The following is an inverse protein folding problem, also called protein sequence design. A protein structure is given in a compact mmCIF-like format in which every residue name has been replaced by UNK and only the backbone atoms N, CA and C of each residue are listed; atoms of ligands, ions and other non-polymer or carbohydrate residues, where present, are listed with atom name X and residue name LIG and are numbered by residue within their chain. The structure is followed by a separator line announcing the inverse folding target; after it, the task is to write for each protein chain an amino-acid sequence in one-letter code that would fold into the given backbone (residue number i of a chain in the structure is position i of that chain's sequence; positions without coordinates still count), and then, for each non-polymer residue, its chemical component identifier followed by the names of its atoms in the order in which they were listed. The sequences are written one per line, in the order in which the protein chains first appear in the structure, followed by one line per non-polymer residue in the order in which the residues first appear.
data_IF_987838677303
#
_entry.id   IF_987838677303
#
_cell.length_a   1.000
_cell.length_b   1.000
_cell.length_c   1.000
_cell.angle_alpha   90.00
_cell.angle_beta   90.00
_cell.angle_gamma   90.00
#
_symmetry.space_group_name_H-M   'P 1'
#
loop_
_entity.id
_entity.type
_entity.pdbx_description
1 polymer ?
#
# COMPACT_ATOMS: atom_id res chain seq x y z
N UNK A 1 0.65 21.78 -6.89
CA UNK A 1 0.79 22.57 -8.16
C UNK A 1 2.13 22.49 -8.75
N UNK A 2 3.22 23.51 -8.06
CA UNK A 2 4.90 23.73 -8.93
C UNK A 2 5.57 22.32 -9.04
N UNK A 3 5.55 21.33 -8.27
CA UNK A 3 5.89 20.14 -8.23
C UNK A 3 5.40 19.37 -8.96
N UNK A 4 4.18 19.22 -9.51
CA UNK A 4 3.26 18.33 -10.38
C UNK A 4 3.73 18.94 -11.45
N UNK A 5 3.13 20.42 -11.91
CA UNK A 5 4.31 21.18 -13.21
C UNK A 5 5.68 20.47 -13.28
N UNK A 6 6.53 20.55 -13.07
CA UNK A 6 7.98 19.86 -13.03
C UNK A 6 7.94 18.56 -13.31
N UNK A 7 7.03 17.37 -12.18
CA UNK A 7 7.37 16.26 -12.94
C UNK A 7 6.31 15.87 -14.17
N UNK A 8 5.52 17.11 -14.55
CA UNK A 8 4.71 16.46 -15.43
C UNK A 8 5.54 16.54 -16.90
N UNK A 9 6.29 17.79 -16.82
CA UNK A 9 7.56 17.98 -18.00
C UNK A 9 8.46 17.43 -18.26
N UNK A 10 8.84 16.77 -17.04
CA UNK A 10 9.79 15.46 -17.35
C UNK A 10 9.72 14.77 -18.02
N UNK A 11 8.00 14.16 -16.83
CA UNK A 11 7.82 12.87 -17.91
C UNK A 11 7.45 13.23 -19.18
N UNK A 12 6.96 14.45 -19.71
CA UNK A 12 6.88 14.75 -21.30
C UNK A 12 8.49 14.43 -22.60
N UNK A 13 8.99 15.18 -21.49
CA UNK A 13 10.72 14.99 -21.84
C UNK A 13 11.07 13.23 -21.74
N UNK A 14 10.99 12.48 -21.02
CA UNK A 14 11.07 11.18 -21.19
C UNK A 14 10.64 10.26 -21.99
N UNK A 15 9.22 10.87 -22.31
CA UNK A 15 8.29 10.11 -23.34
C UNK A 15 8.42 10.35 -25.07
N UNK A 16 9.10 11.88 -25.15
CA UNK A 16 9.78 12.48 -26.39
C UNK A 16 10.93 11.82 -26.64
N UNK A 17 11.40 11.53 -25.91
CA UNK A 17 13.49 10.55 -25.83
C UNK A 17 13.12 9.46 -26.02
N UNK A 18 12.46 8.80 -25.51
CA UNK A 18 11.71 7.21 -25.75
C UNK A 18 11.31 7.11 -27.17
N UNK A 19 10.31 8.08 -27.60
CA UNK A 19 9.73 8.29 -29.59
C UNK A 19 10.33 8.51 -30.40
N UNK A 20 11.24 9.47 -30.05
CA UNK A 20 12.22 10.19 -31.49
C UNK A 20 12.89 9.13 -31.44
N UNK A 21 13.26 9.07 -32.76
CA UNK A 21 14.12 8.52 -33.51
C UNK A 21 15.50 9.42 -33.50
N UNK A 22 16.47 8.73 -33.14
CA UNK A 22 17.99 9.92 -33.14
C UNK A 22 18.44 9.09 -33.78
N UNK A 23 19.58 9.50 -35.07
CA UNK A 23 20.57 9.20 -36.02
C UNK A 23 21.48 8.17 -35.27
N UNK A 24 22.08 8.73 -34.27
CA UNK A 24 23.32 7.74 -34.01
C UNK A 24 22.94 7.05 -32.38
N UNK A 25 21.51 6.81 -32.33
CA UNK A 25 20.77 5.78 -30.53
C UNK A 25 19.74 4.86 -31.19
N UNK A 26 20.61 3.56 -31.05
CA UNK A 26 19.50 2.26 -31.44
C UNK A 26 18.46 2.50 -30.55
N UNK A 27 16.95 1.58 -30.69
CA UNK A 27 16.32 1.10 -30.33
C UNK A 27 16.66 0.58 -28.64
N UNK A 28 17.68 -0.57 -29.30
CA UNK A 28 18.57 -1.13 -28.33
C UNK A 28 18.73 -0.40 -26.83
N UNK A 29 19.64 0.65 -27.33
CA UNK A 29 20.63 1.42 -26.57
C UNK A 29 19.87 2.27 -25.81
N UNK A 30 18.43 2.85 -26.56
CA UNK A 30 17.48 3.27 -25.47
C UNK A 30 16.99 2.73 -24.38
N UNK A 31 16.42 1.33 -24.75
CA UNK A 31 15.78 0.23 -23.79
C UNK A 31 17.01 -0.33 -22.49
N UNK A 32 18.58 0.14 -22.55
CA UNK A 32 19.03 -0.04 -21.84
C UNK A 32 19.17 1.13 -20.76
N UNK A 33 19.49 2.31 -21.43
CA UNK A 33 19.08 3.34 -21.21
C UNK A 33 18.19 3.57 -19.78
N UNK A 34 16.85 3.18 -20.25
CA UNK A 34 15.62 3.56 -19.80
C UNK A 34 15.23 2.20 -18.94
N UNK A 35 16.34 1.13 -19.01
CA UNK A 35 16.18 -0.01 -17.74
C UNK A 35 16.85 0.60 -16.80
N UNK A 36 18.32 1.24 -17.13
CA UNK A 36 19.11 1.74 -15.80
C UNK A 36 18.09 2.65 -15.38
N UNK A 37 17.57 3.77 -15.97
CA UNK A 37 16.90 4.78 -15.19
C UNK A 37 15.69 4.40 -14.21
N UNK A 38 14.65 3.33 -14.70
CA UNK A 38 14.02 2.83 -13.73
C UNK A 38 14.14 1.98 -12.85
N UNK A 39 15.69 1.68 -12.78
CA UNK A 39 16.24 0.53 -11.37
C UNK A 39 16.69 1.79 -10.81
N UNK A 40 17.15 2.14 -11.20
CA UNK A 40 18.09 3.98 -10.95
C UNK A 40 16.41 4.56 -9.62
N UNK A 41 15.82 5.06 -10.40
CA UNK A 41 14.53 5.79 -10.11
C UNK A 41 13.93 5.72 -8.86
N UNK A 42 14.04 3.88 -8.39
CA UNK A 42 13.18 3.03 -7.65
C UNK A 42 11.61 2.92 -7.45
N UNK A 43 11.46 2.53 -7.33
CA UNK A 43 9.55 2.02 -7.07
C UNK A 43 8.85 2.22 -5.60
N UNK A 44 7.43 2.44 -6.15
CA UNK A 44 6.54 2.79 -4.85
C UNK A 44 5.75 1.21 -4.15
N UNK A 45 5.94 1.75 -3.11
CA UNK A 45 5.79 0.87 -2.33
C UNK A 45 4.25 0.77 -1.49
N UNK A 46 2.91 -0.11 -1.22
CA UNK A 46 1.72 0.29 -0.59
C UNK A 46 2.25 -0.61 1.06
N UNK A 47 2.81 0.00 2.42
CA UNK A 47 2.35 -0.40 3.35
C UNK A 47 1.33 -0.98 3.85
N UNK A 48 1.31 -2.57 4.41
CA UNK A 48 -0.13 -1.92 5.28
C UNK A 48 0.25 -3.06 6.52
N UNK A 49 -0.12 -1.62 8.01
CA UNK A 49 0.40 -2.05 9.20
C UNK A 49 -0.35 -2.82 10.02
N UNK A 50 -0.54 -3.46 10.81
CA UNK A 50 -0.91 -4.45 12.10
C UNK A 50 -1.91 -3.24 12.86
N UNK A 51 -3.20 -3.74 13.10
CA UNK A 51 -4.27 -3.43 13.81
C UNK A 51 -5.32 -4.53 14.30
N UNK A 52 -5.54 -5.57 14.18
CA UNK A 52 -6.57 -6.26 14.61
C UNK A 52 -7.63 -6.04 14.05
N UNK A 53 -8.99 -6.06 14.55
CA UNK A 53 -10.61 -6.18 13.30
C UNK A 53 -10.22 -4.90 12.40
N UNK A 54 -9.19 -3.63 12.69
CA UNK A 54 -9.71 -2.19 11.67
C UNK A 54 -8.48 -2.58 10.66
N UNK A 55 -8.33 -3.66 10.09
CA UNK A 55 -7.43 -4.20 8.92
C UNK A 55 -8.62 -4.22 7.85
N UNK A 56 -9.81 -4.26 8.35
CA UNK A 56 -10.81 -4.10 7.49
C UNK A 56 -10.70 -2.53 6.90
N UNK A 57 -10.26 -1.46 7.39
CA UNK A 57 -9.91 0.18 6.78
C UNK A 57 -9.16 -0.31 5.47
N UNK A 58 -8.36 -1.48 5.53
CA UNK A 58 -6.73 -1.81 4.35
C UNK A 58 -7.50 -1.92 3.33
N UNK A 59 -8.85 -2.83 3.33
CA UNK A 59 -9.62 -2.90 1.99
C UNK A 59 -10.12 -1.87 1.42
N UNK A 60 -10.56 -0.81 1.96
CA UNK A 60 -11.15 0.32 1.31
C UNK A 60 -9.93 0.95 0.78
N UNK A 61 -8.62 1.22 1.19
CA UNK A 61 -7.75 1.86 1.02
C UNK A 61 -7.02 1.11 -0.03
N UNK A 62 -7.13 -0.56 -0.41
CA UNK A 62 -6.50 -1.01 -1.58
C UNK A 62 -7.36 -0.73 -2.62
N UNK A 63 -9.02 -1.00 -2.10
CA UNK A 63 -10.17 -0.85 -3.69
C UNK A 63 -9.07 0.53 -3.67
N UNK A 64 -9.48 1.74 -3.23
CA UNK A 64 -9.08 3.28 -3.75
C UNK A 64 -7.98 3.82 -4.84
N UNK A 65 -6.98 2.87 -4.70
CA UNK A 65 -5.64 2.78 -5.38
C UNK A 65 -5.82 1.83 -6.35
N UNK A 66 -6.74 0.51 -6.54
CA UNK A 66 -7.16 0.08 -7.55
C UNK A 66 -7.86 0.54 -8.66
N UNK A 67 -8.85 1.42 -8.18
CA UNK A 67 -9.92 1.91 -9.23
C UNK A 67 -9.28 3.33 -9.53
N UNK A 68 -8.39 3.90 -8.56
CA UNK A 68 -7.75 4.56 -9.61
C UNK A 68 -6.38 4.70 -10.15
N UNK A 69 -6.65 3.17 -10.25
CA UNK A 69 -5.40 2.73 -11.22
C UNK A 69 -3.43 3.09 -10.65
N UNK A 70 -3.33 3.52 -9.61
CA UNK A 70 -2.13 3.54 -8.47
C UNK A 70 -1.85 2.97 -7.45
N UNK A 71 -2.51 1.60 -7.40
CA UNK A 71 -2.00 0.37 -6.67
C UNK A 71 -0.41 0.17 -7.11
N UNK A 72 0.26 0.22 -6.34
CA UNK A 72 1.91 -0.46 -6.67
C UNK A 72 2.15 -1.76 -6.62
N UNK A 73 3.11 -2.18 -7.07
CA UNK A 73 2.98 -3.82 -7.38
C UNK A 73 3.56 -4.26 -6.41
N UNK A 74 4.32 -3.31 -5.51
CA UNK A 74 5.19 -3.82 -4.05
C UNK A 74 4.30 -3.52 -3.13
N UNK A 75 3.87 -4.41 -2.47
CA UNK A 75 2.86 -4.46 -1.32
C UNK A 75 3.56 -5.09 0.19
N UNK A 76 3.71 -4.35 1.11
CA UNK A 76 3.98 -5.06 2.38
C UNK A 76 3.29 -5.25 2.98
N UNK A 77 2.99 -5.81 4.39
CA UNK A 77 2.16 -6.41 4.84
C UNK A 77 2.41 -7.15 6.32
N UNK A 78 2.34 -6.33 6.99
CA UNK A 78 2.74 -7.17 8.84
C UNK A 78 1.05 -7.16 9.74
N UNK A 79 1.68 -8.30 10.30
CA UNK A 79 -0.54 -8.57 11.25
C UNK A 79 -1.62 -8.87 10.16
N UNK A 80 -2.77 -8.09 10.19
CA UNK A 80 -3.65 -8.00 9.90
C UNK A 80 -3.55 -7.51 8.33
N UNK A 81 -2.47 -6.72 7.89
CA UNK A 81 -1.83 -5.89 6.70
C UNK A 81 -1.28 -7.13 5.92
N UNK A 82 -0.67 -7.96 6.47
CA UNK A 82 -0.08 -9.63 5.96
C UNK A 82 -1.51 -10.32 4.69
N UNK A 83 -2.24 -10.45 5.50
CA UNK A 83 -3.97 -11.05 5.43
C UNK A 83 -4.29 -10.13 4.05
N UNK A 84 -4.13 -8.93 4.15
CA UNK A 84 -4.53 -8.41 2.93
C UNK A 84 -3.85 -8.34 1.60
N UNK A 85 -2.33 -8.28 2.08
CA UNK A 85 -1.60 -8.67 1.15
C UNK A 85 -1.33 -9.89 0.57
N UNK A 86 -1.59 -10.65 0.85
CA UNK A 86 -1.65 -12.48 0.54
C UNK A 86 -2.98 -12.11 -0.32
N UNK A 87 -4.40 -11.75 0.19
CA UNK A 87 -5.55 -11.73 -0.50
C UNK A 87 -5.42 -10.81 -2.13
N UNK A 88 -4.96 -9.94 -2.06
CA UNK A 88 -4.55 -8.69 -3.11
C UNK A 88 -3.66 -9.18 -3.92
N UNK A 89 -2.78 -10.19 -3.44
CA UNK A 89 -1.50 -10.76 -4.12
C UNK A 89 -1.24 -12.29 -4.89
N UNK A 90 -2.28 -13.08 -4.30
CA UNK A 90 -3.11 -13.98 -5.01
C UNK A 90 -4.08 -14.09 -6.03
N UNK A 91 -4.10 -12.41 -6.65
CA UNK A 91 -5.54 -12.86 -7.18
C UNK A 91 -5.27 -12.43 -8.37
N UNK A 92 -5.91 -12.66 -9.54
CA UNK A 92 -5.95 -11.65 -10.86
C UNK A 92 -6.51 -10.46 -10.74
N UNK A 93 -6.34 -9.42 -11.89
CA UNK A 93 -7.02 -8.41 -11.99
C UNK A 93 -8.36 -8.00 -11.28
N UNK A 94 -9.17 -9.20 -11.83
CA UNK A 94 -10.17 -9.83 -12.85
C UNK A 94 -11.06 -10.15 -11.66
N UNK A 95 -10.28 -11.15 -10.58
CA UNK A 95 -10.31 -11.70 -9.44
C UNK A 95 -10.59 -10.77 -8.44
N UNK A 96 -9.95 -9.57 -8.25
CA UNK A 96 -9.69 -8.54 -7.57
C UNK A 96 -10.80 -7.43 -7.85
N UNK A 97 -11.08 -6.95 -8.90
CA UNK A 97 -12.26 -6.48 -9.61
C UNK A 97 -13.72 -6.90 -8.99
N UNK A 98 -14.05 -8.58 -9.29
CA UNK A 98 -15.09 -9.47 -8.69
C UNK A 98 -14.98 -9.14 -6.89
N UNK A 99 -14.11 -9.38 -6.16
CA UNK A 99 -13.83 -9.12 -4.56
C UNK A 99 -14.61 -7.94 -4.51
N UNK A 100 -14.12 -7.05 -5.50
CA UNK A 100 -14.24 -5.71 -4.83
C UNK A 100 -15.84 -4.96 -4.57
N UNK A 101 -16.45 -5.89 -5.52
CA UNK A 101 -17.81 -5.51 -5.89
C UNK A 101 -18.93 -6.69 -4.97
N UNK A 102 -18.69 -7.97 -5.35
CA UNK A 102 -19.77 -8.43 -4.08
C UNK A 102 -19.19 -8.44 -2.99
N UNK A 103 -17.95 -8.15 -2.74
CA UNK A 103 -17.29 -8.54 -1.18
C UNK A 103 -17.68 -9.79 -0.35
N UNK A 104 -17.12 -10.88 -1.45
CA UNK A 104 -17.10 -12.27 -1.56
C UNK A 104 -15.54 -12.30 -0.43
N UNK A 105 -15.41 -12.18 0.80
CA UNK A 105 -14.18 -12.39 1.67
C UNK A 105 -15.21 -13.30 2.61
N UNK A 106 -14.58 -14.07 2.93
CA UNK A 106 -14.57 -14.96 4.37
C UNK A 106 -14.41 -14.18 5.33
N UNK A 107 -15.21 -13.63 6.13
CA UNK A 107 -14.87 -12.97 7.45
C UNK A 107 -14.60 -13.55 8.90
N UNK A 108 -14.99 -14.75 8.20
CA UNK A 108 -14.99 -15.78 9.73
C UNK A 108 -13.71 -15.55 10.44
N UNK A 109 -13.27 -14.21 10.59
CA UNK A 109 -11.49 -14.17 11.72
C UNK A 109 -11.41 -14.45 12.98
N UNK A 110 -12.80 -14.37 13.74
CA UNK A 110 -13.01 -14.95 15.00
C UNK A 110 -14.40 -15.69 15.08
N UNK A 111 -14.39 -16.97 15.58
CA UNK A 111 -15.46 -17.90 15.97
C UNK A 111 -16.15 -16.91 16.84
N UNK A 112 -17.80 -17.39 16.68
CA UNK A 112 -18.44 -17.22 17.67
C UNK A 112 -18.34 -17.90 19.31
N UNK A 113 -17.08 -17.39 19.70
CA UNK A 113 -16.44 -18.44 20.79
C UNK A 113 -17.22 -17.85 22.24
N UNK A 114 -17.69 -18.36 22.79
CA UNK A 114 -17.90 -17.62 24.15
C UNK A 114 -16.90 -16.63 24.64
N UNK A 115 -16.93 -15.84 25.66
CA UNK A 115 -16.16 -15.49 26.66
C UNK A 115 -15.31 -16.01 27.62
N UNK A 116 -16.11 -16.92 28.18
CA UNK A 116 -15.30 -18.07 28.95
C UNK A 116 -14.59 -18.97 28.05
N UNK A 117 -15.22 -19.34 27.10
CA UNK A 117 -14.13 -20.32 26.10
C UNK A 117 -12.58 -19.75 25.70
N UNK A 118 -12.91 -18.38 25.34
CA UNK A 118 -11.17 -17.56 25.48
C UNK A 118 -10.84 -17.60 26.87
N UNK A 119 -11.40 -17.28 27.92
CA UNK A 119 -10.63 -17.33 28.92
C UNK A 119 -9.98 -18.48 28.99
N UNK A 120 -10.98 -19.87 29.06
CA UNK A 120 -10.61 -21.13 29.33
C UNK A 120 -9.45 -21.77 28.56
N UNK A 121 -9.26 -21.12 27.39
CA UNK A 121 -8.00 -21.51 26.36
C UNK A 121 -6.90 -20.19 26.69
N UNK A 122 -6.84 -19.17 27.02
CA UNK A 122 -5.90 -18.25 27.79
C UNK A 122 -5.73 -18.83 28.85
N UNK A 123 -5.62 -19.85 29.62
CA UNK A 123 -5.60 -20.46 30.79
C UNK A 123 -4.82 -21.50 30.32
N UNK A 124 -5.61 -22.47 29.72
CA UNK A 124 -5.17 -23.79 29.50
C UNK A 124 -4.12 -23.65 28.17
N UNK A 125 -3.95 -22.95 27.46
CA UNK A 125 -3.54 -23.22 25.79
C UNK A 125 -2.13 -21.91 26.19
N UNK A 126 -2.41 -20.62 26.99
CA UNK A 126 -1.75 -19.64 26.62
C UNK A 126 -2.13 -18.73 25.51
N UNK A 127 -3.04 -19.05 25.04
CA UNK A 127 -3.37 -18.10 23.61
C UNK A 127 -5.31 -17.72 24.08
N UNK A 128 -5.50 -16.34 23.35
CA UNK A 128 -6.85 -16.27 23.27
C UNK A 128 -7.60 -16.09 22.27
N UNK A 129 -6.92 -16.67 21.25
CA UNK A 129 -8.01 -16.81 19.87
C UNK A 129 -7.36 -18.32 19.33
N UNK A 130 -8.38 -18.88 18.38
CA UNK A 130 -8.12 -20.11 17.82
C UNK A 130 -6.82 -19.91 16.40
N UNK A 131 -6.09 -19.97 16.41
CA UNK A 131 -4.96 -20.12 14.64
C UNK A 131 -5.57 -21.16 14.23
N UNK A 132 -6.15 -21.81 14.33
CA UNK A 132 -6.33 -23.09 13.57
C UNK A 132 -7.88 -22.75 12.50
N UNK A 133 -8.36 -21.89 13.13
CA UNK A 133 -9.73 -20.97 12.50
C UNK A 133 -9.33 -19.69 11.95
N UNK A 134 -8.47 -19.29 11.82
CA UNK A 134 -7.70 -17.91 11.33
C UNK A 134 -6.85 -18.85 9.74
N UNK A 135 -6.03 -19.94 10.66
CA UNK A 135 -5.43 -20.85 9.28
C UNK A 135 -6.92 -20.85 8.15
N UNK A 136 -8.08 -21.81 8.62
CA UNK A 136 -8.68 -21.76 7.72
C UNK A 136 -9.41 -21.12 6.68
N UNK A 137 -9.69 -19.57 7.34
CA UNK A 137 -9.99 -18.45 6.98
C UNK A 137 -9.24 -17.93 5.85
N UNK A 138 -7.43 -17.79 6.30
CA UNK A 138 -6.32 -17.07 5.11
C UNK A 138 -6.43 -18.34 4.32
N UNK A 139 -6.16 -19.53 4.41
CA UNK A 139 -6.38 -20.60 2.95
C UNK A 139 -7.63 -20.81 2.37
N UNK A 140 -8.42 -20.45 2.45
CA UNK A 140 -9.99 -20.40 2.09
C UNK A 140 -9.64 -19.15 1.16
N UNK A 141 -9.17 -17.79 1.59
CA UNK A 141 -9.31 -16.78 0.51
C UNK A 141 -8.03 -16.57 -0.41
N UNK A 142 -6.74 -17.85 0.09
CA UNK A 142 -5.36 -17.16 -0.65
C UNK A 142 -4.86 -18.71 -1.50
N UNK A 143 -5.58 -20.00 -0.96
CA UNK A 143 -5.28 -21.61 -1.22
C UNK A 143 -4.10 -21.39 -1.51
N UNK A 144 -3.43 -22.54 -1.10
CA UNK A 144 -2.02 -23.35 -1.12
C UNK A 144 -0.90 -22.87 -2.16
N UNK A 145 -1.57 -21.37 -2.49
CA UNK A 145 0.16 -20.98 -2.83
C UNK A 145 1.83 -20.60 -2.62
N UNK A 146 2.52 -20.09 -3.67
CA UNK A 146 3.88 -19.89 -3.50
C UNK A 146 3.78 -18.67 -3.54
N UNK A 147 4.86 -18.08 -2.77
CA UNK A 147 5.39 -16.44 -3.12
C UNK A 147 6.24 -16.66 -4.89
N UNK A 148 6.41 -17.61 -5.02
CA UNK A 148 6.70 -17.34 -6.46
C UNK A 148 5.61 -17.44 -7.63
N UNK A 149 4.24 -18.77 -7.50
CA UNK A 149 3.40 -18.78 -8.03
C UNK A 149 2.38 -17.92 -7.71
N UNK A 150 2.38 -16.75 -6.99
CA UNK A 150 1.77 -15.58 -6.46
C UNK A 150 1.98 -14.54 -7.63
N UNK A 151 3.25 -14.18 -7.59
CA UNK A 151 4.45 -13.21 -8.43
C UNK A 151 4.34 -13.65 -9.77
N UNK A 152 4.21 -14.84 -9.75
CA UNK A 152 3.85 -15.40 -11.69
C UNK A 152 2.31 -14.90 -12.12
N UNK A 153 1.54 -15.24 -11.46
CA UNK A 153 -0.16 -15.07 -11.95
C UNK A 153 -0.21 -13.68 -11.34
N UNK A 154 0.17 -12.91 -10.86
CA UNK A 154 -0.11 -11.77 -11.00
C UNK A 154 0.97 -10.21 -10.93
N UNK A 155 1.61 -10.86 -11.47
CA UNK A 155 3.03 -9.94 -11.60
C UNK A 155 3.49 -8.41 -10.11
N UNK A 156 2.36 -9.06 -9.38
CA UNK A 156 2.48 -8.26 -7.87
C UNK A 156 3.66 -8.56 -6.78
N UNK A 157 3.77 -8.27 -6.28
CA UNK A 157 5.31 -8.25 -5.36
C UNK A 157 4.67 -8.62 -3.80
N UNK A 158 4.21 -9.88 -3.34
CA UNK A 158 3.79 -9.69 -1.97
C UNK A 158 5.17 -9.81 -0.40
N UNK A 159 5.12 -8.88 0.11
CA UNK A 159 5.90 -8.96 1.11
C UNK A 159 5.31 -8.94 2.44
N UNK A 160 5.66 -10.37 3.13
CA UNK A 160 5.07 -10.08 4.53
C UNK A 160 6.10 -10.86 5.98
N UNK A 161 5.97 -9.87 6.47
CA UNK A 161 7.39 -10.18 7.60
C UNK A 161 6.53 -10.53 8.77
N UNK A 162 7.96 -11.57 9.22
CA UNK A 162 7.77 -12.82 9.97
C UNK A 162 8.93 -12.56 11.38
N UNK A 163 8.56 -12.73 12.43
CA UNK A 163 9.61 -12.83 13.74
C UNK A 163 9.55 -13.84 14.09
N UNK A 164 11.38 -14.41 14.37
CA UNK A 164 11.51 -15.55 15.08
C UNK A 164 11.12 -15.20 16.81
N UNK A 165 10.64 -16.21 17.53
CA UNK A 165 10.32 -17.04 18.71
C UNK A 165 11.67 -16.17 19.62
N UNK A 166 12.62 -17.57 19.13
CA UNK A 166 13.82 -17.36 19.75
C UNK A 166 14.36 -16.19 20.29
N UNK A 167 14.37 -15.19 19.38
CA UNK A 167 15.13 -13.95 19.52
C UNK A 167 16.37 -13.92 18.52
N UNK A 168 17.00 -15.31 18.74
CA UNK A 168 18.47 -15.27 17.94
C UNK A 168 18.03 -15.37 16.46
N UNK A 169 17.14 -15.51 15.81
CA UNK A 169 16.56 -15.42 14.40
C UNK A 169 16.14 -13.90 14.07
N UNK A 170 16.68 -12.63 13.75
CA UNK A 170 16.29 -11.65 13.45
C UNK A 170 15.09 -11.55 12.59
N UNK A 171 14.58 -10.68 12.42
CA UNK A 171 12.79 -10.33 11.85
C UNK A 171 12.98 -10.99 9.85
N UNK A 172 12.35 -11.66 9.38
CA UNK A 172 12.34 -12.29 7.91
C UNK A 172 11.16 -11.55 7.17
N UNK A 173 11.72 -10.70 6.30
CA UNK A 173 10.79 -10.63 4.92
C UNK A 173 10.51 -11.25 3.81
N UNK A 174 9.26 -11.82 4.13
CA UNK A 174 9.09 -13.39 3.01
C UNK A 174 8.22 -12.81 1.93
N UNK A 175 9.28 -12.81 0.59
CA UNK A 175 8.91 -12.75 -1.01
C UNK A 175 9.54 -13.55 -1.85
N UNK A 176 8.85 -13.16 -2.87
CA UNK A 176 9.36 -13.90 -4.03
C UNK A 176 10.97 -14.48 -4.45
N UNK A 177 12.07 -13.21 -3.49
CA UNK A 177 13.15 -13.05 -3.91
C UNK A 177 13.89 -14.19 -3.00
N UNK A 178 13.61 -14.03 -1.50
CA UNK A 178 14.04 -14.25 0.12
C UNK A 178 13.33 -16.42 -0.10
N UNK A 179 12.43 -16.19 -0.19
CA UNK A 179 11.56 -17.32 0.05
C UNK A 179 10.43 -18.15 -1.12
N UNK A 180 11.24 -18.01 -2.19
CA UNK A 180 10.18 -18.19 -3.33
C UNK A 180 9.04 -19.36 -3.19
N UNK A 181 9.63 -20.62 -2.76
CA UNK A 181 8.66 -22.03 -2.53
C UNK A 181 7.93 -21.61 -1.07
N UNK A 182 8.33 -20.80 -0.05
CA UNK A 182 7.42 -20.68 1.04
C UNK A 182 5.38 -20.59 0.57
N UNK A 183 4.42 -20.54 1.34
CA UNK A 183 3.19 -20.63 1.28
C UNK A 183 2.69 -19.61 1.83
N UNK A 184 1.96 -18.47 0.47
CA UNK A 184 1.98 -17.12 1.19
C UNK A 184 1.03 -16.85 1.99
N UNK A 185 -0.08 -18.03 2.87
CA UNK A 185 -0.85 -18.13 3.70
C UNK A 185 -0.12 -18.72 5.04
N UNK A 186 0.51 -19.48 5.20
CA UNK A 186 1.65 -19.50 6.16
C UNK A 186 2.17 -18.16 6.56
N UNK A 187 3.18 -17.90 5.98
CA UNK A 187 3.64 -16.30 6.18
C UNK A 187 2.60 -15.26 6.91
N UNK A 188 1.29 -15.20 6.10
CA UNK A 188 0.14 -14.76 6.69
C UNK A 188 0.00 -14.79 7.72
N UNK A 189 -0.29 -16.34 8.19
CA UNK A 189 -0.70 -16.83 9.62
C UNK A 189 0.37 -16.86 10.56
N UNK A 190 1.77 -16.78 10.57
CA UNK A 190 2.89 -16.49 11.40
C UNK A 190 2.83 -15.33 11.38
N UNK A 191 2.59 -14.13 10.71
CA UNK A 191 2.58 -12.97 10.70
C UNK A 191 1.59 -12.22 12.06
N UNK A 192 0.56 -12.98 11.79
CA UNK A 192 -0.64 -12.24 12.70
C UNK A 192 -0.73 -13.20 13.95
N UNK A 193 0.33 -14.26 14.53
CA UNK A 193 0.42 -14.66 15.43
C UNK A 193 1.50 -14.13 16.43
N UNK A 194 0.34 -13.04 17.29
CA UNK A 194 0.71 -12.27 18.33
C UNK A 194 0.63 -13.22 19.35
N UNK A 195 2.18 -13.06 20.09
CA UNK A 195 2.08 -13.12 21.35
C UNK A 195 1.26 -13.43 22.72
N UNK A 196 0.51 -14.42 23.09
CA UNK A 196 -0.61 -13.96 23.92
C UNK A 196 -1.79 -13.92 23.48
N UNK A 197 -2.20 -13.04 22.05
CA UNK A 197 -3.47 -13.66 21.31
C UNK A 197 -3.37 -15.31 21.01
N UNK A 198 -2.38 -14.94 19.96
CA UNK A 198 -1.96 -16.42 19.19
C UNK A 198 -1.09 -17.51 19.89
N UNK A 199 -0.79 -18.89 19.29
CA UNK A 199 0.16 -19.53 19.28
C UNK A 199 0.87 -19.33 18.44
N UNK A 200 2.48 -19.27 19.04
CA UNK A 200 3.20 -18.93 17.91
C UNK A 200 3.17 -20.14 16.27
N UNK A 201 3.27 -20.01 15.28
CA UNK A 201 2.92 -20.76 13.74
C UNK A 201 4.56 -21.03 12.97
N UNK A 202 3.72 -22.03 12.35
CA UNK A 202 5.43 -22.77 11.53
C UNK A 202 5.20 -22.17 9.93
N UNK A 203 6.27 -21.54 9.36
CA UNK A 203 6.31 -21.68 8.27
C UNK A 203 5.77 -22.75 7.25
N UNK A 204 5.50 -22.63 6.29
CA UNK A 204 5.00 -23.76 5.52
C UNK A 204 5.52 -23.59 4.08
N UNK A 205 6.61 -24.46 3.32
CA UNK A 205 6.76 -24.18 2.07
C UNK A 205 6.40 -25.73 1.09
N UNK A 206 6.45 -25.56 -0.14
CA UNK A 206 6.35 -26.24 -1.30
C UNK A 206 7.39 -27.17 -1.44
N UNK A 207 8.00 -28.44 -1.56
CA UNK A 207 9.29 -29.33 -2.42
C UNK A 207 8.81 -29.01 -4.12
N UNK A 208 10.09 -29.76 -3.91
CA UNK A 208 9.84 -29.72 -5.52
C UNK A 208 8.50 -30.91 -5.92
N UNK A 209 8.42 -31.97 -5.56
CA UNK A 209 7.53 -32.46 -5.76
C UNK A 209 5.64 -31.81 -5.43
N UNK A 210 5.52 -30.53 -5.03
CA UNK A 210 4.60 -29.76 -4.86
C UNK A 210 3.84 -30.27 -3.90
N UNK A 211 4.52 -31.50 -2.47
CA UNK A 211 3.88 -31.48 -1.31
C UNK A 211 4.61 -30.17 -0.37
N UNK A 212 3.51 -30.05 0.56
CA UNK A 212 3.85 -29.17 2.07
C UNK A 212 4.35 -29.33 2.77
N UNK A 213 5.26 -29.15 2.90
CA UNK A 213 6.44 -29.55 4.30
C UNK A 213 6.86 -28.56 5.19
N UNK A 214 7.77 -28.54 6.29
CA UNK A 214 7.97 -27.03 7.20
C UNK A 214 9.04 -26.43 6.59
N UNK A 215 8.94 -24.97 6.61
CA UNK A 215 10.32 -24.25 5.40
C UNK A 215 11.29 -24.60 6.35
N UNK A 216 11.44 -25.36 7.54
CA UNK A 216 12.45 -25.22 8.22
C UNK A 216 12.50 -26.32 9.08
N UNK A 217 13.35 -27.38 9.23
CA UNK A 217 13.70 -28.56 9.46
C UNK A 217 14.06 -28.73 11.28
N UNK A 218 14.24 -27.30 11.96
CA UNK A 218 14.81 -27.17 13.09
C UNK A 218 12.91 -26.38 13.40
N UNK A 219 12.45 -26.55 14.43
CA UNK A 219 11.20 -26.58 14.76
C UNK A 219 11.00 -25.17 15.69
N UNK A 220 11.40 -24.10 14.48
CA UNK A 220 11.61 -22.76 14.96
C UNK A 220 9.78 -22.24 14.54
N UNK A 221 9.72 -21.57 15.57
CA UNK A 221 8.36 -21.09 15.86
C UNK A 221 8.51 -19.78 15.40
N UNK A 222 7.55 -18.89 14.95
CA UNK A 222 7.31 -17.58 14.29
C UNK A 222 6.23 -16.88 15.24
N UNK A 223 6.31 -15.40 15.37
CA UNK A 223 5.50 -14.45 15.94
C UNK A 223 5.15 -13.37 15.03
N UNK A 224 4.33 -12.67 15.36
CA UNK A 224 3.55 -11.69 14.73
C UNK A 224 5.12 -10.41 13.89
N UNK A 225 5.43 -10.29 12.94
CA UNK A 225 6.39 -9.81 11.96
C UNK A 225 6.07 -8.12 12.55
N UNK A 226 4.74 -7.66 13.12
CA UNK A 226 4.98 -5.99 14.25
C UNK A 226 5.27 -5.58 14.93
N UNK A 227 5.74 -6.87 15.65
CA UNK A 227 6.45 -7.21 16.65
C UNK A 227 8.44 -6.31 16.54
N UNK A 228 8.74 -6.98 15.84
CA UNK A 228 10.07 -6.63 15.36
C UNK A 228 10.06 -5.13 14.50
N UNK A 229 8.89 -5.07 13.30
CA UNK A 229 9.22 -4.12 12.43
C UNK A 229 7.49 -3.98 11.11
N UNK A 230 7.00 -3.30 11.88
CA UNK A 230 5.85 -3.39 11.44
C UNK A 230 5.75 -2.92 9.65
N UNK A 231 7.15 -2.07 9.28
CA UNK A 231 7.04 -1.74 7.99
C UNK A 231 8.49 -1.34 7.73
N UNK A 232 8.56 -2.73 7.07
CA UNK A 232 10.32 -3.07 7.18
C UNK A 232 10.99 -2.21 6.06
N UNK A 233 11.38 -1.21 6.10
CA UNK A 233 11.83 -0.21 4.71
C UNK A 233 13.00 -0.11 4.85
N UNK A 234 13.91 -0.95 5.81
CA UNK A 234 15.83 -1.22 5.12
C UNK A 234 15.20 -2.37 3.79
N UNK A 235 14.88 -3.02 4.42
CA UNK A 235 14.93 -4.58 3.58
C UNK A 235 13.54 -4.07 2.30
N UNK A 236 12.65 -3.56 2.30
CA UNK A 236 12.09 -3.14 0.90
C UNK A 236 13.27 -1.90 0.42
N UNK A 237 14.06 -1.52 0.71
CA UNK A 237 14.89 -0.70 0.29
C UNK A 237 16.07 -1.29 -0.90
N UNK A 238 16.45 -2.02 0.42
CA UNK A 238 17.51 -3.16 -0.43
C UNK A 238 16.74 -4.01 -1.47
N UNK A 239 15.93 -4.98 -1.10
CA UNK A 239 15.46 -6.27 -1.97
C UNK A 239 14.65 -5.52 -3.56
N UNK A 240 13.83 -4.43 -3.35
CA UNK A 240 13.41 -3.65 -4.14
C UNK A 240 13.07 -2.46 -4.57
N UNK A 241 14.44 -1.55 -4.19
CA UNK A 241 15.02 -0.07 -4.63
C UNK A 241 13.59 0.68 -4.09
N UNK A 242 12.71 0.37 -2.89
CA UNK A 242 11.43 1.28 -2.49
C UNK A 242 11.87 2.28 -2.40
N UNK A 243 10.96 3.46 -2.87
CA UNK A 243 11.56 5.33 -2.18
C UNK A 243 10.87 5.33 -1.50
N UNK A 244 8.89 5.36 -2.31
CA UNK A 244 7.98 6.07 -1.79
C UNK A 244 6.80 5.22 -1.52
N UNK A 245 6.99 5.23 0.15
CA UNK A 245 6.05 4.42 0.38
C UNK A 245 4.61 4.92 1.19
N UNK A 246 3.64 4.09 0.65
CA UNK A 246 2.38 4.70 0.81
C UNK A 246 1.88 3.71 2.18
N UNK A 247 1.50 4.01 3.04
CA UNK A 247 1.16 3.69 4.60
C UNK A 247 -0.11 3.66 4.84
N UNK A 248 -1.00 2.88 4.72
CA UNK A 248 -2.07 2.69 5.40
C UNK A 248 -1.41 2.19 7.06
N UNK A 249 -2.10 3.17 7.80
CA UNK A 249 -2.11 3.16 9.49
C UNK A 249 -3.52 3.30 10.17
N UNK A 250 -3.39 1.93 10.45
CA UNK A 250 -4.24 1.09 11.37
C UNK A 250 -4.27 0.92 12.77
N UNK A 251 -2.85 1.09 13.28
CA UNK A 251 -2.70 0.37 14.67
C UNK A 251 -3.50 1.70 15.47
N UNK A 252 -3.68 0.41 16.68
CA UNK A 252 -4.90 1.14 17.60
C UNK A 252 -4.17 2.80 18.12
N UNK A 253 -3.08 1.99 18.90
CA UNK A 253 -2.23 3.15 19.38
C UNK A 253 -1.70 4.30 18.76
N UNK A 254 -1.73 3.90 17.52
CA UNK A 254 -1.53 5.37 16.67
C UNK A 254 -2.52 5.91 15.84
N UNK A 255 -3.76 5.53 15.79
CA UNK A 255 -4.76 6.19 15.21
C UNK A 255 -5.50 6.48 16.25
N UNK A 256 -5.26 8.18 16.21
CA UNK A 256 -6.11 9.28 16.93
C UNK A 256 -7.32 9.13 16.81
N UNK A 257 -8.00 8.44 18.44
CA UNK A 257 -9.07 8.44 18.33
C UNK A 257 -10.04 9.48 18.35
N UNK A 258 -9.62 10.64 18.03
CA UNK A 258 -10.16 12.05 18.32
C UNK A 258 -10.41 13.14 17.40
N UNK A 259 -9.25 12.85 16.59
CA UNK A 259 -9.32 13.55 15.20
C UNK A 259 -10.57 13.95 14.00
N UNK A 260 -11.68 13.32 15.32
CA UNK A 260 -13.09 13.41 14.30
C UNK A 260 -13.98 14.29 14.87
N UNK A 261 -13.79 15.84 14.19
CA UNK A 261 -14.92 16.72 14.37
C UNK A 261 -14.84 17.50 15.47
N UNK A 262 -14.23 18.80 15.13
CA UNK A 262 -14.97 20.37 15.52
C UNK A 262 -15.11 20.13 16.76
N UNK A 263 -14.22 20.24 17.99
CA UNK A 263 -14.55 19.67 18.90
C UNK A 263 -13.89 20.67 19.48
N UNK A 264 -15.18 20.77 21.10
CA UNK A 264 -14.75 22.23 21.87
C UNK A 264 -13.11 22.37 22.24
N UNK A 265 -12.67 23.33 22.55
CA UNK A 265 -11.40 23.87 23.35
C UNK A 265 -11.12 22.63 24.67
N UNK A 266 -12.01 22.42 25.37
CA UNK A 266 -11.48 21.92 26.66
C UNK A 266 -11.33 19.89 26.13
N UNK A 267 -12.39 19.47 24.79
CA UNK A 267 -11.85 18.30 24.86
C UNK A 267 -10.62 17.78 24.12
N UNK A 268 -10.22 18.79 22.83
CA UNK A 268 -8.83 19.11 22.53
C UNK A 268 -7.61 18.73 23.60
N UNK A 269 -7.71 19.70 24.70
CA UNK A 269 -6.47 19.50 25.61
C UNK A 269 -6.83 18.21 26.53
N UNK A 270 -8.28 17.66 26.85
CA UNK A 270 -8.02 16.38 27.46
C UNK A 270 -7.31 15.53 26.86
N UNK A 271 -7.58 15.46 25.16
CA UNK A 271 -6.98 14.43 24.80
C UNK A 271 -5.51 14.90 24.44
N UNK A 272 -5.06 15.93 24.42
CA UNK A 272 -3.97 16.03 24.30
C UNK A 272 -3.26 15.61 25.62
N UNK A 273 -3.86 15.47 27.12
CA UNK A 273 -3.31 15.21 28.25
C UNK A 273 -3.48 13.70 28.27
N UNK A 274 -4.36 12.98 27.84
CA UNK A 274 -4.84 11.76 27.70
C UNK A 274 -3.30 11.07 26.61
N UNK A 275 -3.12 11.85 25.83
CA UNK A 275 -1.67 11.48 24.93
C UNK A 275 -1.07 11.35 25.47
N UNK A 276 -0.23 12.87 26.12
CA UNK A 276 0.45 13.23 26.87
C UNK A 276 0.85 12.39 27.65
N UNK A 277 0.13 11.68 28.47
CA UNK A 277 0.39 10.78 29.82
C UNK A 277 0.67 9.31 28.92
N UNK A 278 -0.01 8.95 28.57
CA UNK A 278 0.19 8.12 27.25
C UNK A 278 1.82 7.54 27.09
N UNK A 279 2.14 8.69 26.43
CA UNK A 279 3.48 8.65 26.77
C UNK A 279 4.59 9.08 27.38
N UNK A 280 3.89 9.58 28.76
CA UNK A 280 4.60 9.91 29.80
C UNK A 280 4.91 8.29 30.36
N UNK A 281 3.42 8.03 30.58
CA UNK A 281 3.32 6.27 31.27
C UNK A 281 4.40 5.07 30.02
N UNK A 282 4.34 5.05 28.64
CA UNK A 282 5.46 4.69 28.08
C UNK A 282 6.89 5.11 28.36
N UNK A 283 7.17 6.00 28.40
CA UNK A 283 8.46 6.45 28.47
C UNK A 283 8.89 5.86 30.07
N UNK A 284 8.36 6.10 31.11
CA UNK A 284 8.38 5.08 32.27
C UNK A 284 8.19 3.95 32.37
N UNK A 285 7.69 2.93 31.55
CA UNK A 285 7.60 1.78 31.48
C UNK A 285 8.57 1.11 30.95
N UNK A 286 9.09 2.00 29.99
CA UNK A 286 10.41 1.50 29.21
C UNK A 286 11.36 1.61 30.10
N UNK A 287 11.66 2.93 31.09
CA UNK A 287 12.39 3.00 31.68
C UNK A 287 12.57 1.77 32.80
N UNK A 288 11.40 1.86 33.48
CA UNK A 288 11.45 0.88 34.70
C UNK A 288 11.57 -0.79 33.90
N UNK A 289 11.32 -1.11 32.70
CA UNK A 289 11.81 -2.42 32.20
C UNK A 289 13.47 -2.49 31.86
N UNK A 290 13.96 -0.93 31.99
CA UNK A 290 15.25 -0.65 31.66
C UNK A 290 16.05 -1.09 32.48
N UNK A 291 15.70 -0.48 33.72
CA UNK A 291 16.09 -0.33 35.10
C UNK A 291 15.39 -2.15 36.05
N UNK A 292 15.31 -2.98 35.07
CA UNK A 292 14.26 -3.94 35.47
C UNK A 292 13.63 -4.59 36.68
N UNK A 293 12.83 -3.48 37.28
CA UNK A 293 11.88 -3.01 38.34
C UNK A 293 10.84 -3.20 37.66
N UNK A 294 10.63 -3.83 36.28
CA UNK A 294 9.06 -4.19 35.87
C UNK A 294 9.60 -5.67 34.91
N UNK A 295 9.33 -6.94 34.36
CA UNK A 295 9.52 -7.96 33.95
C UNK A 295 9.41 -7.37 32.36
N UNK A 296 10.62 -7.82 31.86
CA UNK A 296 10.99 -7.00 30.43
C UNK A 296 9.80 -8.20 29.32
N UNK A 297 9.24 -7.61 29.16
CA UNK A 297 8.19 -7.70 27.97
C UNK A 297 8.58 -7.54 26.65
N UNK A 298 9.83 -8.03 25.88
CA UNK A 298 10.49 -7.66 25.18
C UNK A 298 9.82 -7.13 23.84
N UNK A 299 8.37 -8.11 24.17
CA UNK A 299 7.61 -7.71 22.20
C UNK A 299 6.48 -6.43 22.43
N UNK A 300 6.71 -6.15 23.88
CA UNK A 300 5.55 -5.12 24.30
C UNK A 300 6.52 -3.54 24.00
N UNK A 301 7.67 -3.82 24.40
CA UNK A 301 8.19 -2.62 24.14
C UNK A 301 9.24 -2.44 22.76
N UNK A 302 9.11 -3.30 22.09
CA UNK A 302 9.56 -3.42 20.66
C UNK A 302 8.37 -2.78 19.98
N UNK A 303 7.46 -3.53 20.33
CA UNK A 303 5.78 -2.67 19.27
C UNK A 303 5.89 -1.75 19.65
N UNK A 304 6.30 -0.72 20.71
CA UNK A 304 6.04 0.71 21.43
C UNK A 304 7.03 1.30 20.83
N UNK A 305 7.92 0.67 20.25
CA UNK A 305 8.98 1.85 19.89
C UNK A 305 9.15 1.91 18.03
N UNK A 306 8.16 1.90 17.51
CA UNK A 306 8.21 1.61 15.75
C UNK A 306 8.49 2.88 15.31
N UNK A 307 9.09 2.98 14.02
CA UNK A 307 8.28 4.21 13.08
C UNK A 307 7.13 3.76 12.04
N UNK A 308 5.95 4.50 12.72
CA UNK A 308 5.34 4.13 12.32
C UNK A 308 4.85 4.91 10.73
N UNK A 309 5.18 6.09 10.51
CA UNK A 309 4.94 6.85 9.14
C UNK A 309 5.94 6.54 7.87
N UNK A 310 5.25 6.61 6.68
CA UNK A 310 6.05 6.55 5.54
C UNK A 310 5.52 7.90 5.44
N UNK A 311 6.06 8.01 3.75
CA UNK A 311 6.20 9.06 2.82
C UNK A 311 4.66 10.07 2.59
N UNK A 312 3.80 8.72 2.68
CA UNK A 312 2.09 9.39 2.70
C UNK A 312 1.79 8.63 3.52
N UNK A 313 1.07 8.85 4.42
CA UNK A 313 0.39 8.00 5.65
C UNK A 313 -1.24 8.54 5.66
N UNK A 314 -1.83 7.25 5.29
CA UNK A 314 -3.15 7.08 5.15
C UNK A 314 -4.33 6.64 6.57
N UNK A 315 -4.29 7.76 7.33
CA UNK A 315 -5.19 7.23 8.66
C UNK A 315 -6.60 7.31 8.92
N UNK A 316 -7.20 6.13 8.97
CA UNK A 316 -9.34 6.29 9.40
C UNK A 316 -9.05 6.85 10.43
N UNK A 317 -10.12 7.59 10.58
CA UNK A 317 -10.85 8.78 11.39
C UNK A 317 -11.99 7.34 12.47
N UNK A 318 -11.04 6.97 13.20
CA UNK A 318 -11.74 5.85 14.19
C UNK A 318 -12.49 6.41 15.13
N UNK A 319 -13.94 6.13 15.64
CA UNK A 319 -14.32 7.15 16.74
C UNK A 319 -14.17 6.06 18.02
N UNK A 320 -14.50 6.71 19.57
CA UNK A 320 -14.17 5.52 20.34
C UNK A 320 -15.50 4.15 20.46
N UNK A 321 -16.14 4.40 20.01
CA UNK A 321 -17.31 2.89 19.74
C UNK A 321 -16.63 1.98 18.89
N UNK A 322 -15.90 2.77 18.01
CA UNK A 322 -15.63 1.89 16.91
C UNK A 322 -14.39 1.31 17.51
N UNK A 323 -13.67 1.69 18.36
CA UNK A 323 -12.25 1.16 19.20
C UNK A 323 -12.83 0.06 19.67
N UNK A 324 -14.08 0.44 20.88
CA UNK A 324 -14.35 -0.58 21.90
C UNK A 324 -15.05 -1.97 20.84
N UNK A 325 -14.86 -1.86 19.86
CA UNK A 325 -15.76 -3.15 19.29
C UNK A 325 -14.19 -3.70 18.09
N UNK A 326 -13.67 -3.64 19.06
CA UNK A 326 -11.99 -3.53 18.26
C UNK A 326 -12.04 -5.65 18.36
N UNK A 327 -12.34 -5.84 19.57
CA UNK A 327 -12.24 -7.33 19.83
C UNK A 327 -13.45 -8.10 19.67
N UNK A 328 -14.45 -7.70 18.37
CA UNK A 328 -15.72 -8.44 18.74
C UNK A 328 -15.55 -8.91 17.26
N UNK A 329 -16.26 -10.02 16.80
CA UNK A 329 -16.14 -10.58 15.53
C UNK A 329 -17.14 -9.21 14.38
N UNK A 330 -16.03 -8.89 13.38
CA UNK A 330 -17.45 -7.93 12.33
C UNK A 330 -18.50 -8.99 11.68
N UNK A 331 -19.44 -7.58 11.82
CA UNK A 331 -20.39 -7.78 10.62
C UNK A 331 -19.99 -7.69 9.61
N UNK A 332 -21.38 -8.23 8.45
CA UNK A 332 -21.14 -7.78 7.01
C UNK A 332 -21.00 -6.36 6.72
N UNK A 333 -22.10 -5.98 7.34
CA UNK A 333 -22.43 -3.98 7.72
C UNK A 333 -20.98 -3.60 8.05
N UNK A 334 -20.26 -3.74 9.20
CA UNK A 334 -18.86 -3.33 9.47
C UNK A 334 -18.59 -3.24 8.50
N UNK A 335 -18.22 -4.29 8.14
CA UNK A 335 -17.14 -4.40 7.44
C UNK A 335 -17.18 -3.16 6.08
N UNK A 336 -18.80 -3.52 5.11
CA UNK A 336 -18.76 -2.15 4.02
C UNK A 336 -18.40 -0.92 4.88
N UNK A 337 -18.93 -0.96 5.71
CA UNK A 337 -18.50 0.87 6.80
C UNK A 337 -17.09 0.83 6.53
N UNK A 338 -15.84 0.28 7.08
CA UNK A 338 -14.96 0.44 7.16
C UNK A 338 -14.23 0.54 6.58
N UNK A 339 -14.63 -0.85 5.07
CA UNK A 339 -14.04 -0.52 3.62
C UNK A 339 -14.96 1.35 2.93
N UNK A 340 -15.25 1.29 2.71
CA UNK A 340 -16.06 2.61 2.62
C UNK A 340 -15.50 3.92 3.15
N UNK A 341 -15.22 4.18 4.74
CA UNK A 341 -14.59 4.78 4.92
C UNK A 341 -13.06 4.77 4.99
N UNK A 342 -12.22 3.61 4.57
CA UNK A 342 -10.73 3.70 4.33
C UNK A 342 -10.78 4.09 2.76
N UNK A 343 -11.42 3.48 2.44
CA UNK A 343 -11.68 4.27 0.59
C UNK A 343 -11.46 5.54 0.20
N UNK A 344 -12.79 6.24 1.12
CA UNK A 344 -12.79 7.80 1.29
C UNK A 344 -11.94 8.47 2.14
N UNK A 345 -10.82 7.97 2.69
CA UNK A 345 -9.66 8.89 3.41
C UNK A 345 -8.42 8.40 2.74
N UNK A 346 -8.53 7.52 1.80
CA UNK A 346 -7.77 6.96 0.84
C UNK A 346 -7.52 8.01 -0.74
N UNK A 347 -9.06 8.46 -0.85
CA UNK A 347 -9.17 9.49 -1.93
C UNK A 347 -8.85 10.54 -1.75
N UNK A 348 -8.23 11.49 -0.77
CA UNK A 348 -7.67 12.33 -0.73
C UNK A 348 -6.08 12.45 -0.74
N UNK A 349 -5.59 11.45 -0.75
CA UNK A 349 -4.08 11.24 -1.25
C UNK A 349 -3.70 10.72 -2.47
N UNK A 350 -4.53 10.32 -3.53
CA UNK A 350 -4.94 9.75 -4.69
C UNK A 350 -3.98 11.37 -5.88
N UNK A 351 -4.03 11.97 -5.56
CA UNK A 351 -3.61 13.36 -6.16
C UNK A 351 -1.91 13.38 -5.93
N UNK A 352 -1.62 13.33 -4.86
CA UNK A 352 -0.40 13.55 -4.40
C UNK A 352 0.59 11.65 -4.52
N UNK A 353 -0.02 10.77 -4.54
CA UNK A 353 0.12 9.29 -4.62
C UNK A 353 0.34 9.57 -6.44
N UNK A 354 -0.72 9.69 -7.09
CA UNK A 354 -0.50 9.77 -8.24
C UNK A 354 0.74 10.94 -9.15
N UNK A 355 1.01 12.07 -8.60
CA UNK A 355 2.10 12.68 -8.32
C UNK A 355 3.24 12.12 -8.36
N UNK A 356 3.54 11.14 -7.70
CA UNK A 356 5.01 11.12 -6.84
C UNK A 356 5.66 9.16 -8.03
N UNK A 357 4.26 8.83 -8.24
CA UNK A 357 3.78 7.09 -9.37
C UNK A 357 4.20 7.86 -10.31
N UNK A 358 3.90 8.95 -11.05
CA UNK A 358 3.79 9.61 -12.11
C UNK A 358 4.93 9.28 -13.48
N UNK A 359 5.85 9.35 -12.92
CA UNK A 359 7.33 9.22 -13.48
C UNK A 359 7.81 7.48 -13.61
N UNK A 360 7.52 7.02 -12.39
CA UNK A 360 8.02 5.39 -12.11
C UNK A 360 6.49 4.83 -13.42
N UNK A 361 5.24 5.40 -13.86
CA UNK A 361 4.63 4.73 -14.67
C UNK A 361 5.35 5.03 -15.92
N UNK A 362 5.74 6.37 -16.16
CA UNK A 362 6.15 6.52 -17.46
C UNK A 362 7.20 5.85 -17.52
N UNK A 363 8.21 5.58 -16.89
CA UNK A 363 9.80 4.59 -17.33
C UNK A 363 8.83 3.25 -17.38
N UNK A 364 8.43 2.60 -16.58
CA UNK A 364 7.75 1.40 -17.15
C UNK A 364 6.99 1.26 -18.19
N UNK A 365 6.01 2.52 -18.89
CA UNK A 365 6.08 2.53 -20.13
C UNK A 365 6.98 2.67 -21.13
N UNK A 366 7.52 3.49 -20.96
CA UNK A 366 8.95 3.94 -22.30
C UNK A 366 9.77 2.55 -22.43
N UNK A 367 9.91 1.34 -21.36
CA UNK A 367 10.64 0.43 -21.52
C UNK A 367 9.72 -0.58 -22.07
N UNK A 368 8.27 -0.68 -21.41
CA UNK A 368 7.41 -1.78 -22.23
C UNK A 368 7.84 -1.50 -24.02
N UNK A 369 7.66 0.09 -24.42
CA UNK A 369 7.18 0.45 -25.91
C UNK A 369 8.58 0.29 -26.71
N UNK A 370 9.58 0.40 -26.17
CA UNK A 370 11.07 0.18 -26.77
C UNK A 370 11.54 -1.83 -26.82
N UNK A 371 11.15 -2.43 -25.84
CA UNK A 371 11.02 -3.97 -25.65
C UNK A 371 10.38 -4.05 -26.77
N UNK A 372 8.88 -3.49 -26.95
CA UNK A 372 8.10 -4.37 -27.97
C UNK A 372 8.65 -3.94 -29.04
N UNK A 373 9.28 -2.77 -29.70
CA UNK A 373 10.11 -2.22 -30.58
C UNK A 373 11.39 -3.34 -31.28
N UNK A 374 11.97 -3.35 -29.67
CA UNK A 374 13.38 -4.45 -30.37
C UNK A 374 12.75 -5.67 -30.76
N UNK A 375 11.78 -6.20 -30.29
CA UNK A 375 11.18 -7.79 -30.58
C UNK A 375 10.44 -7.77 -31.77
N UNK A 376 10.11 -6.46 -32.66
CA UNK A 376 9.64 -6.57 -34.16
C UNK A 376 10.98 -6.19 -34.94
N UNK A 377 12.43 -5.78 -33.94
CA UNK A 377 13.07 -5.61 -35.43
C UNK A 377 13.95 -7.24 -35.02
N UNK A 378 13.58 -8.41 -35.53
CA UNK A 378 14.75 -9.24 -35.53
C UNK A 378 14.98 -9.26 -37.00
N UNK A 379 16.29 -9.06 -37.74
CA UNK A 379 16.97 -9.95 -39.15
C UNK A 379 16.46 -8.69 -40.18
N UNK A 380 17.13 -7.59 -40.07
CA UNK A 380 17.00 -6.52 -41.17
C UNK A 380 18.74 -6.15 -41.35
N UNK A 381 19.74 -6.43 -40.95
CA UNK A 381 21.00 -5.83 -41.26
C UNK A 381 22.08 -6.89 -41.43
N UNK A 382 22.36 -7.54 -42.47
CA UNK A 382 23.93 -8.47 -42.71
C UNK A 382 24.48 -7.04 -43.20
N UNK A 383 25.74 -6.88 -42.13
CA UNK A 383 26.75 -6.34 -42.12
C UNK A 383 27.58 -6.23 -41.56
N UNK A 384 28.71 -6.95 -41.20
CA UNK A 384 29.86 -7.27 -40.59
C UNK A 384 30.79 -6.33 -39.98
N UNK A 385 30.50 -5.44 -39.00
CA UNK A 385 31.41 -5.20 -37.99
C UNK A 385 31.73 -5.34 -36.83
N UNK A 386 32.76 -5.76 -35.91
CA UNK A 386 33.09 -6.69 -35.10
C UNK A 386 33.81 -5.17 -34.15
N UNK A 387 32.49 -4.79 -33.55
CA UNK A 387 32.71 -4.34 -32.04
C UNK A 387 32.41 -5.01 -30.54
N UNK A 388 33.34 -5.39 -29.92
CA UNK A 388 33.46 -5.29 -28.52
C UNK A 388 32.36 -6.44 -27.94
N UNK A 389 32.73 -7.87 -28.20
CA UNK A 389 31.96 -9.11 -27.49
C UNK A 389 31.46 -8.69 -26.27
N UNK A 390 31.80 -7.92 -25.03
CA UNK A 390 31.19 -7.73 -24.10
C UNK A 390 29.71 -7.11 -23.48
N UNK A 391 29.23 -6.02 -24.83
CA UNK A 391 28.39 -5.07 -24.74
C UNK A 391 26.57 -5.80 -25.09
N UNK A 392 27.16 -6.62 -26.68
CA UNK A 392 25.63 -7.09 -26.67
C UNK A 392 25.65 -8.79 -26.24
N UNK A 393 26.42 -9.77 -25.02
CA UNK A 393 25.90 -10.13 -24.37
C UNK A 393 25.18 -9.76 -23.36
N UNK A 394 26.09 -8.64 -22.60
CA UNK A 394 24.66 -7.87 -21.85
C UNK A 394 23.82 -7.69 -22.15
N UNK A 395 23.39 -7.16 -23.03
CA UNK A 395 21.87 -6.46 -23.42
C UNK A 395 20.79 -7.60 -24.48
N UNK A 396 21.62 -9.02 -24.37
CA UNK A 396 20.67 -10.08 -24.87
C UNK A 396 20.49 -10.80 -23.58
N UNK A 397 21.12 -10.94 -22.72
CA UNK A 397 20.60 -11.38 -20.99
C UNK A 397 19.59 -10.60 -20.12
N UNK A 398 20.27 -9.22 -20.28
CA UNK A 398 19.03 -8.14 -19.97
C UNK A 398 17.72 -8.04 -21.05
N UNK A 399 18.10 -8.26 -22.47
CA UNK A 399 16.79 -8.54 -23.19
C UNK A 399 15.77 -9.84 -22.72
N UNK A 400 16.54 -10.91 -22.05
CA UNK A 400 15.62 -12.28 -21.96
C UNK A 400 15.15 -11.67 -20.45
N UNK A 401 15.76 -11.15 -19.35
CA UNK A 401 15.42 -10.76 -17.88
C UNK A 401 14.67 -9.50 -18.30
N UNK A 402 14.15 -8.61 -18.88
CA UNK A 402 13.23 -8.03 -19.50
C UNK A 402 11.91 -8.42 -19.97
N UNK A 403 12.48 -9.58 -20.98
CA UNK A 403 11.66 -10.61 -21.56
C UNK A 403 10.43 -11.25 -20.74
N UNK A 404 10.74 -11.74 -19.78
CA UNK A 404 10.83 -12.74 -18.56
C UNK A 404 9.73 -11.62 -17.93
N UNK A 405 10.23 -10.72 -17.20
CA UNK A 405 9.86 -9.36 -16.29
C UNK A 405 8.16 -8.98 -17.27
N UNK A 406 8.46 -8.91 -18.27
CA UNK A 406 7.35 -8.33 -18.85
C UNK A 406 6.65 -8.94 -19.58
N UNK A 407 6.81 -10.17 -20.60
CA UNK A 407 5.51 -11.53 -20.60
C UNK A 407 4.80 -11.25 -19.42
N UNK A 408 5.15 -11.21 -18.15
CA UNK A 408 4.13 -10.71 -17.15
C UNK A 408 3.57 -10.06 -16.52
N UNK A 409 3.82 -8.79 -16.88
CA UNK A 409 3.27 -7.11 -17.01
C UNK A 409 2.39 -6.95 -17.76
N UNK A 410 2.31 -7.22 -19.27
CA UNK A 410 1.54 -7.04 -20.35
C UNK A 410 0.19 -7.76 -20.36
N UNK A 411 -0.27 -8.81 -18.67
CA UNK A 411 -1.31 -9.40 -18.80
C UNK A 411 -1.99 -8.53 -17.97
N UNK A 412 -1.71 -7.60 -17.11
CA UNK A 412 -2.55 -6.79 -16.49
C UNK A 412 -2.53 -5.11 -16.99
N UNK A 413 -1.63 -4.59 -17.67
CA UNK A 413 -2.10 -3.24 -18.15
C UNK A 413 -2.74 -2.22 -19.35
N UNK A 414 -3.24 -3.17 -20.31
CA UNK A 414 -3.82 -3.20 -21.29
C UNK A 414 -5.24 -2.18 -21.54
N UNK A 415 -5.35 -1.63 -20.39
CA UNK A 415 -6.53 -0.62 -19.91
C UNK A 415 -5.85 0.52 -19.15
N UNK A 416 -6.20 2.01 -19.64
CA UNK A 416 -6.33 2.96 -18.55
C UNK A 416 -4.79 3.49 -18.05
N UNK A 417 -4.70 4.63 -19.35
CA UNK A 417 -3.83 5.56 -19.85
C UNK A 417 -4.50 7.03 -19.66
N UNK A 418 -4.50 7.25 -18.48
CA UNK A 418 -4.80 8.39 -17.82
C UNK A 418 -3.61 9.32 -18.06
N UNK A 419 -4.08 10.85 -18.18
CA UNK A 419 -3.26 11.94 -18.01
C UNK A 419 -3.69 12.24 -16.53
N UNK A 420 -3.02 12.55 -15.78
CA UNK A 420 -3.21 13.76 -14.56
C UNK A 420 -3.87 14.68 -15.04
N UNK A 421 -3.88 15.36 -16.04
CA UNK A 421 -5.21 16.37 -16.78
C UNK A 421 -6.43 15.43 -16.83
N UNK A 422 -6.99 14.05 -17.12
CA UNK A 422 -8.03 13.73 -17.71
C UNK A 422 -8.77 13.23 -16.06
N UNK A 423 -7.76 12.75 -15.34
CA UNK A 423 -8.04 12.60 -13.92
C UNK A 423 -8.84 13.73 -13.41
N UNK A 424 -8.01 14.94 -13.41
CA UNK A 424 -8.71 16.13 -12.77
C UNK A 424 -10.44 16.40 -13.77
N UNK A 425 -10.53 16.41 -14.91
CA UNK A 425 -11.63 16.91 -15.71
C UNK A 425 -12.34 15.77 -15.32
N UNK A 426 -12.44 14.14 -15.12
CA UNK A 426 -13.57 13.72 -14.97
C UNK A 426 -13.79 13.58 -13.45
N UNK A 427 -13.04 14.36 -12.19
CA UNK A 427 -14.08 14.52 -11.66
C UNK A 427 -14.69 15.82 -11.41
N UNK A 428 -14.50 16.65 -12.56
CA UNK A 428 -16.06 17.51 -12.52
C UNK A 428 -16.84 17.12 -13.21
N UNK A 429 -17.14 16.08 -13.52
CA UNK A 429 -18.45 15.55 -14.71
C UNK A 429 -18.60 14.24 -13.54
N UNK A 430 -18.28 13.48 -12.22
CA UNK A 430 -18.85 12.29 -11.29
C UNK A 430 -18.78 12.98 -10.08
N UNK A 431 -20.19 13.86 -9.79
CA UNK A 431 -20.96 14.02 -8.34
C UNK A 431 -22.33 13.37 -8.65
N UNK A 432 -22.40 12.07 -7.90
CA UNK A 432 -24.27 12.25 -8.15
C UNK A 432 -24.32 12.86 -6.77
N UNK A 433 -25.16 14.24 -7.22
CA UNK A 433 -26.05 14.54 -6.00
C UNK A 433 -27.35 14.18 -6.21
N UNK A 434 -26.99 13.73 -4.19
CA UNK A 434 -28.54 13.24 -3.46
C UNK A 434 -28.67 14.30 -2.95
N UNK A 435 -29.99 14.97 -3.46
CA UNK A 435 -31.32 15.06 -3.01
C UNK A 435 -31.21 16.76 -1.81
N UNK A 436 -31.86 17.72 -2.81
CA UNK A 436 -33.09 18.48 -2.28
C UNK A 436 -33.89 19.26 -3.00
N UNK A 437 -35.24 18.58 -3.09
CA UNK A 437 -36.51 18.67 -3.24
C UNK A 437 -36.65 19.95 -3.89
N UNK A 438 -37.78 19.93 -4.83
CA UNK A 438 -39.16 21.00 -5.10
C UNK A 438 -38.78 21.52 -6.57
N UNK A 439 -39.71 20.97 -6.89
CA UNK A 439 -40.36 22.00 -8.24
C UNK A 439 -40.46 22.78 -8.84
N UNK A 440 -40.68 22.86 -10.50
CA UNK A 440 -41.15 23.91 -11.37
C UNK A 440 -40.16 24.17 -12.75
N UNK A 441 -41.12 23.74 -14.06
CA UNK A 441 -41.12 24.17 -15.35
C UNK A 441 -39.58 24.40 -15.82
N UNK A 442 -39.54 23.57 -17.16
CA UNK A 442 -39.05 24.41 -18.12
C UNK A 442 -39.40 25.27 -19.08
N UNK A 443 -39.57 25.96 -20.23
CA UNK A 443 -38.02 26.83 -20.44
C UNK A 443 -38.51 28.34 -21.56
N UNK A 444 -37.53 29.19 -21.59
CA UNK A 444 -37.37 30.38 -22.64
C UNK A 444 -37.18 31.50 -22.84
N UNK A 445 -36.07 31.92 -23.05
CA UNK A 445 -35.54 33.24 -24.54
C UNK A 445 -35.99 34.36 -23.73
N UNK A 446 -34.76 35.25 -24.26
CA UNK A 446 -35.05 36.75 -25.28
C UNK A 446 -35.25 37.65 -23.99
N UNK A 447 -33.96 39.00 -24.34
CA UNK A 447 -33.80 40.22 -25.02
C UNK A 447 -34.32 41.11 -23.30
N UNK A 448 -33.26 42.30 -23.57
CA UNK A 448 -32.98 43.24 -23.72
C UNK A 448 -33.41 44.44 -22.55
N UNK A 449 -32.20 45.29 -22.48
CA UNK A 449 -32.00 46.56 -22.18
C UNK A 449 -32.14 47.45 -20.87
N UNK A 450 -31.44 48.11 -19.75
CA UNK A 450 -31.52 49.15 -19.29
C UNK A 450 -32.29 49.72 -18.74
N UNK A 451 -32.15 50.23 -16.63
CA UNK A 451 -31.11 51.28 -16.79
C UNK A 451 -31.14 51.20 -15.49
N UNK A 452 -29.89 51.97 -14.88
CA UNK A 452 -30.08 52.67 -13.60
C UNK A 452 -30.66 52.41 -12.78
N UNK A 453 -29.97 52.72 -10.92
CA UNK A 453 -28.57 53.38 -10.93
C UNK A 453 -28.68 53.06 -9.63
N UNK A 454 -27.29 53.12 -8.95
CA UNK A 454 -26.31 53.16 -7.85
C UNK A 454 -26.94 52.51 -6.55
N UNK A 455 -25.80 51.86 -5.45
CA UNK A 455 -24.67 52.63 -5.34
C UNK A 455 -23.54 51.77 -4.74
N UNK A 456 -22.13 52.45 -4.76
CA UNK A 456 -21.44 52.26 -3.91
C UNK A 456 -20.40 50.94 -3.96
N UNK A 457 -19.25 51.44 -4.59
CA UNK A 457 -17.97 51.65 -3.53
C UNK A 457 -16.87 50.33 -3.66
N UNK A 458 -15.96 50.06 -4.31
CA UNK A 458 -14.32 50.04 -4.55
C UNK A 458 -13.72 48.60 -4.27
N UNK A 459 -13.29 48.29 -5.20
CA UNK A 459 -12.17 47.65 -5.58
C UNK A 459 -10.92 48.10 -5.83
N UNK A 460 -9.89 48.37 -5.09
CA UNK A 460 -9.13 48.46 -5.89
C UNK A 460 -7.49 48.09 -5.64
N UNK A 461 -7.16 47.56 -6.63
CA UNK A 461 -5.48 46.38 -6.75
C UNK A 461 -4.21 47.26 -7.07
N UNK A 462 -3.29 46.71 -6.62
CA UNK A 462 -2.22 46.81 -7.49
C UNK A 462 -1.02 48.06 -7.17
N UNK A 463 0.29 47.97 -6.51
CA UNK A 463 1.52 48.30 -7.12
C UNK A 463 2.06 49.85 -6.75
N UNK A 464 3.28 49.64 -6.49
CA UNK A 464 4.50 50.00 -6.69
C UNK A 464 4.43 51.78 -6.38
N UNK A 465 5.37 52.45 -5.88
CA UNK A 465 7.22 52.37 -5.45
C UNK A 465 7.55 53.38 -5.46
N UNK A 466 8.48 54.19 -4.35
CA UNK A 466 9.01 55.01 -4.07
C UNK A 466 8.25 56.23 -3.90
N UNK A 467 8.65 56.80 -2.29
CA UNK A 467 9.53 57.42 -1.88
C UNK A 467 10.02 59.04 -1.86
N UNK A 468 10.26 59.96 -0.71
CA UNK A 468 9.99 61.23 -1.27
C UNK A 468 8.90 61.92 -0.73
N UNK A 469 8.74 62.67 -0.01
CA UNK A 469 9.83 63.35 1.48
C UNK A 469 9.32 63.66 2.52
N UNK A 470 10.78 63.38 3.91
CA UNK A 470 10.32 64.27 4.69
C UNK A 470 9.29 65.74 5.19
N UNK A 471 8.37 65.58 6.59
CA UNK A 471 9.27 65.74 7.79
C UNK A 471 8.63 64.82 8.76
#
# INVERSE_FOLDING_TARGET
KTLEKCLSVVAKGLRSVCTKNLEDVTSADKLTYFYHLRHTFGRSCLCLSGGATLGMYHVGVVKALFEAGVLPRVISGASVGSIITAIVCTRTREQLEELFIDTDIDLDFFKRDKLWDKIQRLYSEGAFLDLASLERCIRANVADMTFEEAHDLTGMVPNIVVTSRDGIHHSMVCNFLSTPNVLVWSAALCSCALPGMYKPATLYAKNRDGKIVKYDESDVQWIDGSIASDIPTERLAQLFNVRYRIVSQVNPHVVSFLEGRRSWWPQRLLVRSIQYLARELREVYLGLTTLGILPNHKYISQLMEQGYSGDCTIRPKVGLTEFLKLFKNPTKEQFEYCMAKGQGEAWKYIGEILAHSNLERVLDGCVQELYKKAQIEPVASGSSQRISGKAQNNSHNLLMDSAQEMKKSDLGERRLSWSVEEFISARLVGAPNHGVIGYGMKPSATTLSSSRSLADIRICRMKRSHSTDSI
#
